data_IF_747133489021
#
_entry.id   IF_747133489021
#
_cell.length_a   1.000
_cell.length_b   1.000
_cell.length_c   1.000
_cell.angle_alpha   90.00
_cell.angle_beta   90.00
_cell.angle_gamma   90.00
#
_symmetry.space_group_name_H-M   'P 1'
#
loop_
_entity.id
_entity.type
_entity.pdbx_description
1 polymer ?
#
# COMPACT_ATOMS: atom_id res chain seq x y z
N UNK A 1 -10.00 8.33 -1.68
CA UNK A 1 -8.89 7.19 -0.75
C UNK A 1 -7.57 7.77 -0.61
N UNK A 2 -6.93 8.38 -1.06
CA UNK A 2 -5.36 9.08 -0.83
C UNK A 2 -5.57 10.09 0.87
N UNK A 3 -6.58 10.95 0.24
CA UNK A 3 -6.74 12.25 1.37
C UNK A 3 -7.56 11.68 2.37
N UNK A 4 -8.19 10.57 2.83
CA UNK A 4 -8.74 9.45 3.80
C UNK A 4 -7.93 8.73 4.53
N UNK A 5 -6.80 8.73 3.97
CA UNK A 5 -5.68 7.34 4.18
C UNK A 5 -4.68 8.03 4.95
N UNK A 6 -4.60 7.89 6.53
CA UNK A 6 -3.34 8.67 7.58
C UNK A 6 -2.09 8.19 7.18
N UNK A 7 -2.05 7.35 6.63
CA UNK A 7 -0.84 6.08 5.83
C UNK A 7 -0.42 7.14 4.78
N UNK A 8 -1.03 7.83 3.91
CA UNK A 8 -0.87 8.47 2.83
C UNK A 8 -0.29 10.22 2.75
N UNK A 9 0.93 9.72 3.41
CA UNK A 9 1.44 11.05 4.07
C UNK A 9 3.23 11.36 3.41
N UNK A 10 3.50 10.69 2.12
CA UNK A 10 4.90 10.89 1.75
C UNK A 10 5.04 12.42 1.44
N UNK A 11 6.33 13.12 1.08
CA UNK A 11 6.99 14.33 1.01
C UNK A 11 6.54 14.42 -0.33
N UNK A 12 6.65 13.48 -1.13
CA UNK A 12 6.49 13.84 -2.56
C UNK A 12 6.08 12.73 -2.92
N UNK A 13 5.39 12.15 -3.81
CA UNK A 13 4.02 11.64 -4.51
C UNK A 13 3.89 11.86 -5.84
N UNK A 14 4.46 10.15 -6.48
CA UNK A 14 4.51 10.12 -8.03
C UNK A 14 2.72 10.60 -8.50
N UNK A 15 1.80 10.61 -7.93
CA UNK A 15 0.52 11.52 -8.19
C UNK A 15 0.42 12.33 -8.62
N UNK A 16 1.10 13.18 -8.09
CA UNK A 16 1.50 14.64 -7.80
C UNK A 16 2.40 15.29 -8.99
N UNK A 17 3.67 14.78 -9.17
CA UNK A 17 4.59 15.12 -10.19
C UNK A 17 4.10 15.29 -11.80
N UNK A 18 4.70 15.72 -12.29
CA UNK A 18 4.43 16.16 -13.77
C UNK A 18 4.60 15.41 -14.77
N UNK A 19 5.44 14.48 -14.57
CA UNK A 19 6.01 13.71 -15.49
C UNK A 19 6.25 12.33 -14.90
N UNK A 20 5.07 11.38 -13.95
CA UNK A 20 5.56 10.43 -13.40
C UNK A 20 5.72 9.17 -14.37
N UNK A 21 7.10 8.34 -14.28
CA UNK A 21 7.03 7.22 -15.34
C UNK A 21 6.44 6.26 -15.51
N UNK A 22 5.45 5.87 -14.41
CA UNK A 22 4.53 4.79 -14.19
C UNK A 22 2.98 4.85 -14.28
N UNK A 23 2.59 5.89 -14.59
CA UNK A 23 1.59 6.54 -14.58
C UNK A 23 1.01 7.87 -15.48
N UNK A 24 -0.20 7.49 -16.53
CA UNK A 24 0.08 9.10 -17.32
C UNK A 24 -0.96 9.76 -15.84
N UNK A 25 -1.42 10.98 -16.76
CA UNK A 25 -1.90 11.82 -16.16
C UNK A 25 -3.56 11.70 -16.14
N UNK A 26 -3.66 11.29 -17.24
CA UNK A 26 -5.37 10.83 -17.85
C UNK A 26 -5.88 9.90 -16.59
N UNK A 27 -7.14 10.33 -16.24
CA UNK A 27 -8.27 9.58 -15.09
C UNK A 27 -8.92 8.62 -16.19
N UNK A 28 -8.18 7.67 -16.01
CA UNK A 28 -8.66 6.28 -16.73
C UNK A 28 -8.71 5.24 -16.02
N UNK A 29 -9.07 3.81 -16.37
CA UNK A 29 -8.97 3.08 -15.65
C UNK A 29 -7.79 2.07 -15.49
N UNK A 30 -7.26 1.94 -16.59
CA UNK A 30 -5.50 1.92 -16.35
C UNK A 30 -4.27 2.84 -15.40
N UNK A 31 -4.80 3.82 -15.64
CA UNK A 31 -4.22 4.81 -14.30
C UNK A 31 -5.14 4.74 -13.10
N UNK A 32 -6.03 4.43 -12.89
CA UNK A 32 -6.44 4.33 -11.67
C UNK A 32 -6.16 2.51 -11.35
N UNK A 33 -6.12 1.72 -12.00
CA UNK A 33 -5.26 0.34 -11.93
C UNK A 33 -3.87 0.52 -11.19
N UNK A 34 -3.45 0.86 -12.14
CA UNK A 34 -1.93 1.48 -11.23
C UNK A 34 -1.35 2.47 -9.85
N UNK A 35 -2.59 3.45 -9.96
CA UNK A 35 -2.33 4.23 -8.64
C UNK A 35 -2.92 3.41 -7.52
N UNK A 36 -3.93 2.61 -7.62
CA UNK A 36 -4.33 1.84 -6.83
C UNK A 36 -3.08 0.41 -6.14
N UNK A 37 -2.55 0.00 -6.94
CA UNK A 37 -1.52 -0.90 -6.85
C UNK A 37 -0.60 -0.51 -6.56
N UNK A 38 0.35 1.18 -6.57
CA UNK A 38 1.31 1.19 -6.27
C UNK A 38 0.84 2.16 -4.90
N UNK A 39 -0.03 1.85 -4.64
CA UNK A 39 -0.84 2.69 -3.25
C UNK A 39 -1.02 1.65 -2.11
N UNK A 40 -1.44 0.55 -2.96
CA UNK A 40 -1.67 -0.60 -1.81
C UNK A 40 -0.23 -1.55 -1.54
N UNK A 41 0.64 -1.41 -2.50
CA UNK A 41 1.92 -1.76 -2.29
C UNK A 41 2.75 -0.65 -1.23
N UNK A 42 2.42 0.60 -1.30
CA UNK A 42 3.19 1.52 -0.29
C UNK A 42 2.63 1.30 0.89
N UNK A 43 1.10 0.75 1.12
CA UNK A 43 0.83 0.92 1.92
C UNK A 43 0.91 -0.69 3.19
N UNK A 44 1.67 -1.81 2.09
CA UNK A 44 1.55 -3.37 2.50
C UNK A 44 1.82 -3.26 4.32
N UNK A 45 3.05 -2.70 4.72
CA UNK A 45 3.60 -2.06 6.24
C UNK A 45 3.06 -1.59 6.93
N UNK A 46 1.77 -0.52 6.33
CA UNK A 46 1.55 0.32 7.23
C UNK A 46 0.04 0.46 7.45
N UNK A 47 -0.71 -0.35 6.79
CA UNK A 47 -2.61 -0.54 6.91
C UNK A 47 -2.59 -0.97 8.01
N UNK A 48 -3.75 -0.55 8.68
CA UNK A 48 -4.13 -0.94 9.90
C UNK A 48 -6.11 -1.64 9.68
N UNK A 49 -6.09 -1.95 8.51
CA UNK A 49 -7.01 -2.37 7.95
C UNK A 49 -8.74 -1.43 8.46
N UNK A 50 -8.60 -0.12 8.26
CA UNK A 50 -9.67 0.74 8.93
C UNK A 50 -10.58 0.88 8.04
N UNK A 51 -10.71 0.78 6.84
CA UNK A 51 -11.85 0.84 5.51
C UNK A 51 -12.16 1.98 5.02
N UNK A 52 -11.37 2.93 5.82
CA UNK A 52 -12.11 4.62 5.37
C UNK A 52 -11.48 4.82 4.27
N UNK A 53 -10.82 4.29 3.19
CA UNK A 53 -10.56 4.49 2.08
C UNK A 53 -11.69 3.81 0.99
N UNK A 54 -12.29 2.43 1.17
CA UNK A 54 -12.97 2.09 1.05
C UNK A 54 -14.47 2.90 1.30
N UNK A 55 -14.72 3.14 2.45
CA UNK A 55 -15.61 4.07 2.90
C UNK A 55 -16.12 5.50 2.02
N UNK A 56 -15.22 5.83 1.69
CA UNK A 56 -15.18 7.29 1.21
C UNK A 56 -15.27 7.30 -0.45
N UNK A 57 -15.16 6.00 -0.87
CA UNK A 57 -14.56 6.16 -2.50
C UNK A 57 -16.34 6.21 -3.33
N UNK A 58 -16.19 7.55 -3.98
CA UNK A 58 -17.34 8.01 -5.01
C UNK A 58 -18.21 6.64 -6.05
N UNK A 59 -17.24 5.81 -6.20
CA UNK A 59 -17.47 4.80 -7.01
C UNK A 59 -17.63 2.95 -6.95
N UNK A 60 -17.13 3.25 -5.34
CA UNK A 60 -17.76 1.84 -4.16
C UNK A 60 -16.57 0.97 -5.16
N UNK A 61 -15.22 1.26 -5.15
CA UNK A 61 -14.06 0.04 -5.47
C UNK A 61 -13.80 0.00 -4.05
N UNK A 62 -14.33 -1.45 -3.92
CA UNK A 62 -13.95 -2.25 -2.77
C UNK A 62 -12.02 -2.65 -2.56
N UNK A 63 -11.85 -1.17 -2.20
CA UNK A 63 -10.08 -0.91 -1.82
C UNK A 63 -9.76 -1.22 -0.67
N UNK A 64 -10.21 -1.86 0.21
CA UNK A 64 -9.89 -2.98 0.94
C UNK A 64 -9.25 -4.22 0.95
N UNK A 65 -10.06 -4.82 0.08
CA UNK A 65 -9.68 -6.25 -0.75
C UNK A 65 -7.77 -6.30 -0.67
N UNK A 66 -7.74 -5.08 -1.69
CA UNK A 66 -6.57 -5.44 -1.90
C UNK A 66 -5.24 -5.17 -0.65
N UNK A 67 -5.59 -3.95 -0.25
CA UNK A 67 -5.14 -3.72 1.41
C UNK A 67 -4.55 -5.50 2.08
N UNK A 68 -6.53 -5.49 2.53
CA UNK A 68 -5.86 -6.99 3.22
C UNK A 68 -5.11 -8.12 2.88
N UNK A 69 -5.28 -8.30 1.46
CA UNK A 69 -4.72 -9.14 0.71
C UNK A 69 -3.00 -9.01 1.07
N UNK A 70 -2.61 -7.63 0.88
CA UNK A 70 -1.17 -7.23 0.97
C UNK A 70 -0.91 -7.28 2.70
N UNK A 71 -1.72 -6.85 3.49
CA UNK A 71 -1.48 -7.57 4.99
C UNK A 71 -1.27 -9.17 5.35
N UNK A 72 -2.00 -9.67 5.04
CA UNK A 72 -1.77 -11.32 4.92
C UNK A 72 -0.84 -11.45 4.33
N UNK A 73 0.07 -11.07 3.02
CA UNK A 73 1.62 -11.17 3.07
C UNK A 73 2.50 -10.54 3.72
N UNK A 74 2.27 -9.50 3.86
CA UNK A 74 3.02 -9.13 5.02
C UNK A 74 3.00 -10.33 6.06
N UNK A 75 2.00 -10.69 6.99
CA UNK A 75 1.80 -11.50 7.80
C UNK A 75 2.57 -12.89 7.53
N UNK A 76 3.07 -13.47 6.44
CA UNK A 76 2.69 -15.04 6.20
C UNK A 76 4.43 -14.72 5.51
N UNK A 77 4.71 -13.69 5.01
CA UNK A 77 6.34 -13.75 4.94
C UNK A 77 7.52 -12.68 5.58
N UNK A 78 7.07 -12.47 6.75
CA UNK A 78 7.22 -11.63 7.69
C UNK A 78 7.32 -11.31 8.81
N UNK A 79 6.05 -12.14 9.16
CA UNK A 79 5.14 -12.35 10.70
C UNK A 79 5.26 -10.67 10.95
N UNK A 80 4.51 -10.24 10.17
CA UNK A 80 4.67 -8.52 10.56
C UNK A 80 3.10 -8.18 10.48
N UNK A 81 2.48 -7.38 11.71
CA UNK A 81 0.98 -6.71 11.49
C UNK A 81 1.35 -5.48 11.53
N UNK A 82 0.91 -4.27 11.26
CA UNK A 82 0.89 -3.31 11.35
C UNK A 82 0.24 -2.20 12.34
N UNK A 83 0.64 -1.77 13.22
CA UNK A 83 -0.08 -0.80 14.28
C UNK A 83 0.19 -1.92 15.23
N UNK A 84 0.53 -2.89 15.76
CA UNK A 84 0.93 -3.85 16.71
C UNK A 84 1.68 -3.38 17.62
N UNK A 85 3.01 -2.68 17.21
CA UNK A 85 3.73 -1.98 17.93
C UNK A 85 4.51 -0.91 17.51
N UNK A 86 5.11 -0.28 18.16
CA UNK A 86 5.98 1.35 18.15
C UNK A 86 7.45 0.68 17.91
N UNK A 87 7.81 -0.12 18.31
CA UNK A 87 9.35 -0.63 18.23
C UNK A 87 9.18 -1.59 16.85
N UNK A 88 8.73 -2.20 16.64
CA UNK A 88 8.64 -2.80 15.11
C UNK A 88 8.57 -1.95 13.71
N UNK A 89 10.02 -2.30 13.72
CA UNK A 89 9.97 -1.97 11.88
C UNK A 89 9.14 -2.64 11.07
N UNK A 90 8.43 -1.52 10.24
CA UNK A 90 7.67 -2.45 9.22
C UNK A 90 8.55 -2.94 7.99
N UNK A 91 8.09 -4.12 7.36
CA UNK A 91 9.15 -4.31 6.44
C UNK A 91 9.22 -3.72 5.05
N UNK A 92 9.53 -3.79 3.73
CA UNK A 92 9.78 -3.03 2.63
C UNK A 92 10.66 -2.08 2.87
N UNK A 93 10.69 -1.14 4.42
CA UNK A 93 11.79 -0.27 4.50
C UNK A 93 13.00 -0.79 5.31
N UNK A 94 12.91 -2.08 5.80
CA UNK A 94 14.17 -2.32 6.18
C UNK A 94 14.40 -3.74 5.55
N UNK A 95 16.09 -4.56 5.65
CA UNK A 95 15.95 -5.64 4.89
C UNK A 95 16.98 -6.49 6.34
N UNK A 96 16.28 -7.28 6.32
CA UNK A 96 17.39 -8.73 7.05
C UNK A 96 17.72 -9.39 6.78
N UNK A 97 18.78 -10.36 6.50
CA UNK A 97 19.45 -10.89 6.07
C UNK A 97 18.89 -12.54 5.73
N UNK A 98 18.08 -12.40 7.70
CA UNK A 98 17.42 -14.13 7.67
C UNK A 98 16.29 -14.15 6.99
N UNK A 99 15.61 -13.17 6.70
CA UNK A 99 14.48 -13.32 6.15
C UNK A 99 14.14 -14.54 4.72
N UNK A 100 13.28 -15.44 5.14
CA UNK A 100 13.39 -16.78 4.25
C UNK A 100 11.86 -16.45 3.43
N UNK A 101 11.81 -15.68 2.36
CA UNK A 101 10.51 -15.33 2.02
C UNK A 101 10.25 -16.58 0.72
N UNK A 102 10.46 -17.10 0.73
CA UNK A 102 10.34 -18.56 -0.42
C UNK A 102 9.85 -18.02 -1.79
N UNK A 103 11.00 -16.80 -2.39
CA UNK A 103 10.67 -16.32 -3.67
C UNK A 103 12.18 -16.65 -3.91
N UNK A 104 12.67 -17.76 -4.87
CA UNK A 104 13.81 -18.54 -5.66
C UNK A 104 14.40 -19.56 -4.92
N UNK A 105 13.82 -20.46 -4.19
CA UNK A 105 14.77 -21.50 -3.92
C UNK A 105 13.54 -22.40 -4.64
#
# INVERSE_FOLDING_TARGET
>A
CRQACPGCYCIDCFAEELDPEWVGIRIAPEENLMWNTIRAFHLGGRCISCNECERVCPVNIPLSLLNRKLEQEMLSLFNYRAGMSDDTIAPLITFKKDDKLGIGE
#
